data_IF_167484818996
#
_entry.id   IF_167484818996
#
_cell.length_a   1.000
_cell.length_b   1.000
_cell.length_c   1.000
_cell.angle_alpha   90.00
_cell.angle_beta   90.00
_cell.angle_gamma   90.00
#
_symmetry.space_group_name_H-M   'P 1'
#
loop_
_entity.id
_entity.type
_entity.pdbx_description
1 polymer ?
#
# COMPACT_ATOMS: atom_id res chain seq x y z
N UNK A 1 3.23 5.66 1.96
CA UNK A 1 3.69 6.65 2.47
C UNK A 1 3.44 6.50 4.03
N UNK A 2 4.75 6.06 5.18
CA UNK A 2 4.42 5.76 6.27
C UNK A 2 3.72 6.98 6.87
N UNK A 3 3.50 7.32 8.15
CA UNK A 3 3.82 8.09 8.36
C UNK A 3 4.80 8.17 9.81
N UNK A 4 5.48 8.92 10.42
CA UNK A 4 6.13 8.58 12.03
C UNK A 4 7.84 8.41 10.87
N UNK A 5 8.94 7.94 11.60
CA UNK A 5 10.41 8.32 11.46
C UNK A 5 10.81 7.91 10.21
N UNK A 6 10.53 7.13 9.23
CA UNK A 6 11.15 6.13 8.07
C UNK A 6 10.42 7.24 7.28
N UNK A 7 9.36 8.35 6.94
CA UNK A 7 8.57 8.73 6.27
C UNK A 7 9.62 9.82 5.03
N UNK A 8 10.27 10.41 6.00
CA UNK A 8 11.25 10.93 4.85
C UNK A 8 12.48 10.20 3.69
N UNK A 9 12.23 8.53 3.85
CA UNK A 9 12.73 8.24 3.02
C UNK A 9 11.86 8.13 1.62
N UNK A 10 10.68 7.63 2.20
CA UNK A 10 9.66 7.59 1.23
C UNK A 10 9.09 8.94 0.15
N UNK A 11 8.90 9.92 1.19
CA UNK A 11 9.35 11.52 0.41
C UNK A 11 10.24 11.12 -0.82
N UNK A 12 11.45 11.04 -0.14
CA UNK A 12 12.84 11.08 -1.02
C UNK A 12 12.25 10.27 -2.89
N UNK A 13 11.91 9.16 -2.33
CA UNK A 13 11.36 7.92 -3.38
C UNK A 13 10.33 8.78 -4.41
N UNK A 14 9.31 9.35 -3.94
CA UNK A 14 8.57 9.82 -4.25
C UNK A 14 9.11 11.53 -5.31
N UNK A 15 9.78 11.78 -4.50
CA UNK A 15 10.26 12.96 -5.68
C UNK A 15 10.86 12.79 -6.54
N UNK A 16 11.72 11.76 -6.67
CA UNK A 16 12.42 10.92 -7.54
C UNK A 16 11.26 10.69 -8.34
N UNK A 17 10.38 10.16 -8.55
CA UNK A 17 9.55 9.25 -9.34
C UNK A 17 8.61 10.41 -10.17
N UNK A 18 8.37 11.71 -9.44
CA UNK A 18 7.76 13.10 -10.03
C UNK A 18 8.19 13.72 -10.80
N UNK A 19 10.17 13.59 -10.41
CA UNK A 19 10.36 14.49 -11.22
C UNK A 19 11.18 13.65 -12.47
N UNK A 20 10.72 11.97 -12.73
CA UNK A 20 10.85 11.96 -13.89
C UNK A 20 9.55 11.57 -14.69
N UNK A 21 8.23 12.28 -13.86
CA UNK A 21 7.11 12.25 -14.16
C UNK A 21 6.80 10.65 -14.60
N UNK A 22 7.16 9.54 -13.75
CA UNK A 22 6.47 7.89 -13.80
C UNK A 22 5.13 7.95 -13.57
N UNK A 23 4.94 6.94 -13.85
CA UNK A 23 3.13 7.21 -13.54
C UNK A 23 3.42 5.94 -12.20
N UNK A 24 3.39 7.06 -11.04
CA UNK A 24 3.44 6.71 -9.93
C UNK A 24 1.28 6.76 -9.08
N UNK A 25 1.29 5.44 -8.35
CA UNK A 25 0.36 5.92 -7.70
C UNK A 25 0.60 6.03 -6.41
N UNK A 26 0.05 6.50 -4.89
CA UNK A 26 0.44 6.89 -3.84
C UNK A 26 -0.30 6.42 -3.36
N UNK A 27 -0.37 5.59 -1.83
CA UNK A 27 -0.91 5.31 -0.78
C UNK A 27 -0.41 6.21 0.21
N UNK A 28 -0.82 7.11 0.80
CA UNK A 28 -0.29 7.88 2.44
C UNK A 28 -0.84 7.41 3.37
N UNK A 29 -0.76 7.00 4.54
CA UNK A 29 -1.01 6.83 5.56
C UNK A 29 -1.41 8.27 6.12
N UNK A 30 -1.44 9.53 5.91
CA UNK A 30 -1.85 10.68 6.56
C UNK A 30 -3.43 11.14 5.74
N UNK A 31 -3.72 10.93 4.46
CA UNK A 31 -4.77 10.72 3.91
C UNK A 31 -5.72 9.75 4.71
N UNK A 32 -5.77 9.24 5.66
CA UNK A 32 -6.64 8.14 6.86
C UNK A 32 -6.71 8.53 7.98
N UNK A 33 -6.03 9.56 8.10
CA UNK A 33 -5.85 10.27 9.64
C UNK A 33 -5.24 9.46 10.58
N UNK A 34 -4.43 8.75 10.69
CA UNK A 34 -4.14 7.67 11.98
C UNK A 34 -3.50 8.53 12.63
N UNK A 35 -2.72 9.42 12.56
CA UNK A 35 -2.05 10.40 13.62
C UNK A 35 -3.65 10.67 14.50
N UNK A 36 -4.83 10.95 14.21
CA UNK A 36 -5.51 10.80 14.86
C UNK A 36 -6.12 10.14 16.19
N UNK A 37 -5.51 8.83 15.98
CA UNK A 37 -6.30 7.62 16.57
C UNK A 37 -4.83 7.28 17.59
N UNK A 38 -3.55 7.14 16.63
CA UNK A 38 -2.57 6.45 17.51
C UNK A 38 -1.30 7.43 17.98
N UNK A 39 -0.89 7.54 18.86
CA UNK A 39 -0.02 8.27 19.39
C UNK A 39 1.55 8.15 18.00
N UNK A 40 2.25 9.70 18.03
CA UNK A 40 3.75 9.23 17.63
C UNK A 40 4.34 8.68 17.71
N UNK A 41 4.75 7.76 18.94
CA UNK A 41 5.41 6.88 19.42
C UNK A 41 5.39 5.79 19.22
N UNK A 42 4.34 5.00 18.80
CA UNK A 42 3.58 3.98 17.95
C UNK A 42 3.49 3.99 16.62
N UNK A 43 3.27 5.17 16.05
CA UNK A 43 2.17 4.95 14.91
C UNK A 43 2.71 4.24 13.58
N UNK A 44 4.32 4.53 14.01
CA UNK A 44 5.30 3.07 12.85
C UNK A 44 5.08 1.98 13.01
N UNK A 45 4.24 1.41 13.94
CA UNK A 45 3.72 0.10 13.78
C UNK A 45 2.22 0.16 13.24
N UNK A 46 1.47 1.00 12.78
CA UNK A 46 0.34 0.63 12.60
C UNK A 46 0.30 1.01 10.92
N UNK A 47 0.98 1.17 10.57
CA UNK A 47 1.26 2.49 8.98
C UNK A 47 0.89 0.74 8.12
N UNK A 48 1.90 -0.38 8.51
CA UNK A 48 1.30 -1.37 7.63
C UNK A 48 -0.08 -1.79 7.16
N UNK A 49 -0.64 -2.02 8.83
CA UNK A 49 -1.57 -2.52 9.02
C UNK A 49 -2.78 -1.31 8.10
N UNK A 50 -2.67 -0.04 8.06
CA UNK A 50 -3.75 0.57 7.67
C UNK A 50 -3.68 0.28 5.99
N UNK A 51 -2.24 0.55 5.60
CA UNK A 51 -2.05 0.57 4.41
C UNK A 51 -2.39 -0.43 3.47
N UNK A 52 -2.17 -1.60 4.05
CA UNK A 52 -2.67 -3.16 3.73
C UNK A 52 -4.02 -3.40 3.54
N UNK A 53 -5.30 -2.99 4.68
CA UNK A 53 -6.18 -2.49 4.47
C UNK A 53 -6.45 -1.66 2.96
N UNK A 54 -5.99 -1.20 2.38
CA UNK A 54 -6.50 0.41 2.11
C UNK A 54 -5.80 -0.15 0.45
N UNK A 55 -4.39 -1.40 0.39
CA UNK A 55 -4.30 -2.12 -0.66
C UNK A 55 -5.32 -3.07 -1.01
N UNK A 56 -5.89 -3.80 -0.22
CA UNK A 56 -7.02 -4.51 -0.39
C UNK A 56 -8.14 -4.09 -1.33
N UNK A 57 -8.67 -2.81 -0.86
CA UNK A 57 -9.79 -2.69 -1.84
C UNK A 57 -8.53 -1.92 -3.46
N UNK A 58 -7.66 -1.51 -3.35
CA UNK A 58 -7.27 -1.44 -5.05
C UNK A 58 -6.54 -3.19 -5.45
N UNK A 59 -6.38 -4.01 -5.07
CA UNK A 59 -6.35 -5.77 -5.93
C UNK A 59 -7.62 -5.75 -5.76
N UNK A 60 -8.98 -5.24 -5.33
CA UNK A 60 -10.12 -6.06 -5.68
C UNK A 60 -10.70 -5.52 -6.27
N UNK A 61 -10.54 -4.11 -6.89
CA UNK A 61 -10.83 -3.43 -7.91
C UNK A 61 -9.83 -3.24 -9.08
N UNK A 62 -9.02 -4.04 -9.57
CA UNK A 62 -7.67 -4.23 -9.88
C UNK A 62 -8.47 -5.53 -10.52
N UNK A 63 -8.62 -6.55 -9.78
CA UNK A 63 -9.35 -7.83 -10.44
C UNK A 63 -10.90 -7.49 -10.92
N UNK A 64 -11.36 -6.83 -10.77
CA UNK A 64 -12.68 -6.73 -11.35
C UNK A 64 -12.02 -6.25 -12.76
N UNK A 65 -11.58 -4.93 -12.85
CA UNK A 65 -10.98 -4.57 -13.92
C UNK A 65 -10.27 -5.45 -15.18
N UNK A 66 -9.74 -6.36 -15.00
CA UNK A 66 -8.56 -7.35 -15.22
C UNK A 66 -9.81 -8.44 -15.60
N UNK A 67 -10.42 -8.68 -15.11
CA UNK A 67 -11.51 -9.74 -14.83
C UNK A 67 -10.70 -11.33 -14.52
N UNK A 68 -10.02 -10.76 -13.77
CA UNK A 68 -9.33 -11.96 -13.10
C UNK A 68 -9.36 -12.15 -11.06
N UNK A 69 -10.14 -12.67 -11.13
CA UNK A 69 -10.50 -12.98 -9.62
C UNK A 69 -9.15 -13.33 -8.91
N UNK A 70 -9.09 -12.97 -7.65
CA UNK A 70 -8.03 -13.14 -6.46
C UNK A 70 -7.76 -14.37 -6.15
N UNK A 71 -8.94 -15.30 -6.24
CA UNK A 71 -8.59 -16.36 -6.05
C UNK A 71 -8.47 -17.59 -6.93
N UNK A 72 -7.96 -17.17 -8.28
CA UNK A 72 -7.21 -17.98 -8.80
C UNK A 72 -6.13 -18.29 -9.21
N UNK A 73 -6.19 -19.29 -9.46
CA UNK A 73 -4.31 -19.66 -9.31
C UNK A 73 -4.64 -21.21 -10.47
N UNK A 74 -3.21 -21.16 -10.90
CA UNK A 74 -2.70 -22.02 -11.82
C UNK A 74 -1.95 -23.65 -11.22
N UNK A 75 -1.39 -22.87 -9.78
CA UNK A 75 -0.61 -24.63 -9.43
C UNK A 75 -0.66 -24.71 -8.00
N UNK A 76 -0.59 -23.25 -7.23
CA UNK A 76 -1.17 -23.25 -5.88
C UNK A 76 -2.31 -24.22 -5.80
N UNK A 77 -2.16 -25.35 -4.58
CA UNK A 77 -3.55 -25.83 -4.54
C UNK A 77 -3.97 -26.93 -5.45
N UNK A 78 -3.33 -27.05 -6.65
CA UNK A 78 -3.93 -28.30 -8.06
C UNK A 78 -2.99 -29.25 -8.11
N UNK A 79 -1.91 -28.92 -8.19
CA UNK A 79 -0.41 -29.61 -8.20
C UNK A 79 0.41 -30.22 -7.20
N UNK A 80 0.93 -31.10 -7.17
CA UNK A 80 2.10 -31.51 -6.05
C UNK A 80 2.90 -31.03 -6.80
N UNK A 81 3.90 -30.45 -6.04
CA UNK A 81 5.29 -29.76 -6.50
C UNK A 81 6.21 -29.54 -5.08
#
# INVERSE_FOLDING_TARGET
>A
MNDGKTRPMDSRALDFLNRFEAKTTVVDAKDFGLANYVSKEVIDYFNPILISGVLRVYAEQLAIARKHPLTKRRYMWKLEY
#
